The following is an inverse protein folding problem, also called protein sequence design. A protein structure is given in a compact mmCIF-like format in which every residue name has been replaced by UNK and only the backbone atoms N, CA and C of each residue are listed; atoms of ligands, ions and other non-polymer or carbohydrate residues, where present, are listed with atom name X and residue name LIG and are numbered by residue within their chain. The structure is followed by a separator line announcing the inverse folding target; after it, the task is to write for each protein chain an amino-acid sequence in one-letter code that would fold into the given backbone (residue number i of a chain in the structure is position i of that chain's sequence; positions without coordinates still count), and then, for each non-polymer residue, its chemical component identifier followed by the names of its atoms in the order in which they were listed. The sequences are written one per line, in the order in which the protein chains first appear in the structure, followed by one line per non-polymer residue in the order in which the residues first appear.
data_IF_595099973986
#
_entry.id   IF_595099973986
#
_cell.length_a   1.000
_cell.length_b   1.000
_cell.length_c   1.000
_cell.angle_alpha   90.00
_cell.angle_beta   90.00
_cell.angle_gamma   90.00
#
_symmetry.space_group_name_H-M   'P 1'
#
loop_
_entity.id
_entity.type
_entity.pdbx_description
1 polymer ?
#
# COMPACT_ATOMS: atom_id res chain seq x y z
N UNK A 1 -42.89 4.24 8.00
CA UNK A 1 -41.13 4.24 8.46
C UNK A 1 -41.11 3.02 7.94
N UNK A 2 -40.20 2.49 6.74
CA UNK A 2 -39.60 1.65 6.35
C UNK A 2 -37.98 1.69 6.74
N UNK A 3 -38.00 0.77 8.40
CA UNK A 3 -36.42 0.58 8.73
C UNK A 3 -35.89 0.06 7.10
N UNK A 4 -34.78 0.65 6.70
CA UNK A 4 -34.66 -0.38 6.14
C UNK A 4 -33.52 -0.95 6.60
N UNK A 5 -33.13 -2.65 6.04
CA UNK A 5 -32.10 -3.63 6.74
C UNK A 5 -30.87 -3.21 6.37
N UNK A 6 -30.28 -3.12 7.34
CA UNK A 6 -28.61 -2.69 6.95
C UNK A 6 -28.19 -3.59 5.93
N UNK A 7 -27.52 -2.55 5.08
CA UNK A 7 -26.87 -3.16 3.95
C UNK A 7 -25.43 -4.27 4.60
N UNK A 8 -25.43 -5.17 4.23
CA UNK A 8 -24.22 -6.15 3.81
C UNK A 8 -23.06 -5.37 4.63
N UNK A 9 -22.98 -5.33 5.97
CA UNK A 9 -21.14 -4.49 6.11
C UNK A 9 -20.19 -5.31 5.23
N UNK A 10 -20.25 -5.48 4.29
CA UNK A 10 -18.90 -6.47 3.76
C UNK A 10 -17.91 -5.45 3.10
N UNK A 11 -16.74 -5.99 2.54
CA UNK A 11 -15.62 -5.13 1.64
C UNK A 11 -14.65 -6.35 1.36
N UNK A 12 -14.51 -6.43 0.05
CA UNK A 12 -13.19 -7.73 0.07
C UNK A 12 -11.84 -6.34 -0.10
N UNK A 13 -10.86 -7.01 0.39
CA UNK A 13 -9.63 -6.14 0.21
C UNK A 13 -8.45 -7.95 -0.40
N UNK A 14 -7.36 -7.56 -1.34
CA UNK A 14 -6.37 -8.05 -1.60
C UNK A 14 -5.05 -7.40 -1.00
N UNK A 15 -3.81 -8.12 -0.86
CA UNK A 15 -3.00 -8.12 -0.29
C UNK A 15 -1.70 -9.01 -0.98
N UNK A 16 -0.58 -8.09 -1.17
CA UNK A 16 0.29 -8.99 -1.65
C UNK A 16 1.91 -8.22 -1.92
N UNK A 17 2.96 -8.46 -1.86
CA UNK A 17 4.44 -7.84 -1.42
C UNK A 17 5.57 -8.60 -2.44
N UNK A 18 6.62 -7.85 -3.07
CA UNK A 18 7.19 -8.80 -4.00
C UNK A 18 6.74 -8.26 -5.13
N UNK A 19 6.49 -6.82 -5.61
CA UNK A 19 5.55 -6.59 -7.26
C UNK A 19 6.66 -7.13 -7.97
N UNK A 20 7.30 -6.09 -8.27
CA UNK A 20 8.18 -5.79 -9.14
C UNK A 20 7.67 -5.22 -10.41
N UNK A 21 8.70 -5.30 -11.65
CA UNK A 21 8.06 -4.52 -12.85
C UNK A 21 8.09 -5.53 -13.72
N UNK A 22 7.77 -6.94 -13.55
CA UNK A 22 8.07 -7.61 -14.66
C UNK A 22 6.72 -7.99 -15.11
N UNK A 23 6.76 -9.40 -16.38
CA UNK A 23 5.63 -9.44 -16.90
C UNK A 23 4.47 -10.17 -16.16
N UNK A 24 5.01 -11.30 -14.78
CA UNK A 24 3.95 -11.71 -14.04
C UNK A 24 3.44 -10.56 -13.34
N UNK A 25 4.49 -9.39 -12.86
CA UNK A 25 4.14 -8.72 -12.19
C UNK A 25 2.64 -7.60 -12.86
N UNK A 26 2.63 -7.52 -14.47
CA UNK A 26 2.01 -6.69 -14.87
C UNK A 26 1.04 -7.58 -15.03
N UNK A 27 0.75 -9.17 -15.10
CA UNK A 27 -0.48 -9.78 -14.96
C UNK A 27 -0.93 -10.00 -13.65
N UNK A 28 -0.54 -10.44 -12.60
CA UNK A 28 -0.69 -10.16 -11.09
C UNK A 28 -1.72 -8.93 -11.26
N UNK A 29 -1.31 -7.49 -11.23
CA UNK A 29 -1.26 -6.13 -11.12
C UNK A 29 -2.56 -5.97 -11.90
N UNK A 30 -2.78 -6.70 -13.55
CA UNK A 30 -4.11 -6.62 -14.04
C UNK A 30 -5.62 -7.96 -13.45
N UNK A 31 -5.02 -8.42 -13.13
CA UNK A 31 -6.16 -9.67 -12.17
C UNK A 31 -6.72 -9.00 -10.62
N UNK A 32 -5.47 -8.43 -10.04
CA UNK A 32 -6.13 -7.36 -9.17
C UNK A 32 -7.12 -6.29 -10.03
N UNK A 33 -6.71 -5.45 -10.83
CA UNK A 33 -7.91 -4.34 -11.30
C UNK A 33 -8.90 -4.83 -11.78
N UNK A 34 -9.47 -6.61 -11.90
CA UNK A 34 -10.47 -6.97 -12.39
C UNK A 34 -11.14 -7.85 -11.36
N UNK A 35 -10.40 -7.53 -9.89
CA UNK A 35 -10.89 -8.28 -8.60
C UNK A 35 -12.26 -7.85 -8.43
N UNK A 36 -12.84 -6.66 -7.94
CA UNK A 36 -13.33 -6.07 -7.35
C UNK A 36 -13.43 -5.62 -5.93
N UNK A 37 -11.89 -5.52 -5.40
CA UNK A 37 -11.14 -5.42 -4.39
C UNK A 37 -11.63 -3.73 -4.07
N UNK A 38 -11.73 -3.66 -2.54
CA UNK A 38 -12.53 -2.53 -2.62
C UNK A 38 -10.76 -1.67 -2.05
N UNK A 39 -9.88 -2.32 -1.72
CA UNK A 39 -8.42 -1.64 -1.39
C UNK A 39 -7.74 -3.28 -1.23
N UNK A 40 -5.83 -2.49 -2.13
CA UNK A 40 -5.08 -3.44 -2.14
C UNK A 40 -3.84 -2.98 -0.96
N UNK A 41 -3.25 -3.69 -0.16
CA UNK A 41 -2.33 -3.29 0.39
C UNK A 41 -1.08 -3.96 -0.37
N UNK A 42 -0.05 -3.06 -0.75
CA UNK A 42 1.23 -3.55 -1.05
C UNK A 42 2.36 -3.85 -0.02
N UNK A 43 2.54 -5.03 0.68
CA UNK A 43 3.43 -5.07 1.12
C UNK A 43 5.07 -5.31 1.22
N UNK A 44 5.55 -4.49 0.80
CA UNK A 44 7.01 -4.02 0.89
C UNK A 44 7.00 -4.64 -0.40
N UNK A 45 8.63 -4.55 -0.92
CA UNK A 45 9.89 -4.50 -2.07
C UNK A 45 8.71 -4.87 -3.05
N UNK A 46 8.74 -2.96 -3.54
CA UNK A 46 8.36 -2.38 -4.44
C UNK A 46 8.28 -2.88 -5.60
N UNK A 47 9.74 -1.82 -6.28
CA UNK A 47 10.08 -1.81 -7.73
C UNK A 47 11.02 -3.10 -8.25
N UNK A 48 11.88 -3.10 -7.06
CA UNK A 48 13.29 -3.97 -7.91
C UNK A 48 13.92 -3.19 -8.72
N UNK A 49 13.44 -2.02 -9.28
CA UNK A 49 14.15 -1.11 -10.07
C UNK A 49 15.09 -0.11 -10.16
N UNK A 50 16.22 -0.52 -8.73
CA UNK A 50 17.01 0.77 -8.21
C UNK A 50 16.41 2.08 -8.32
N UNK A 51 17.41 2.88 -7.15
CA UNK A 51 17.72 4.44 -7.19
C UNK A 51 16.51 5.26 -8.39
N UNK A 52 15.52 6.11 -8.13
CA UNK A 52 15.01 6.73 -9.61
C UNK A 52 13.99 6.01 -9.99
N UNK A 53 13.42 4.89 -10.09
CA UNK A 53 12.67 3.63 -10.54
C UNK A 53 10.95 4.14 -9.89
N UNK A 54 10.90 4.97 -8.91
CA UNK A 54 9.65 5.16 -8.51
C UNK A 54 8.68 5.52 -9.23
N UNK A 55 8.57 6.57 -9.95
CA UNK A 55 7.77 7.21 -10.65
C UNK A 55 7.05 6.44 -12.14
N UNK A 56 8.55 5.65 -12.10
CA UNK A 56 7.89 4.77 -13.16
C UNK A 56 7.23 3.03 -13.06
N UNK A 57 7.51 2.96 -11.67
CA UNK A 57 6.80 1.69 -11.35
C UNK A 57 4.91 1.99 -11.03
N UNK A 58 5.07 3.26 -9.98
CA UNK A 58 4.19 3.98 -9.88
C UNK A 58 3.05 4.28 -11.00
N UNK A 59 3.42 4.44 -12.54
CA UNK A 59 2.76 4.76 -13.58
C UNK A 59 2.67 3.18 -13.89
N UNK A 60 3.30 2.02 -13.54
CA UNK A 60 3.11 0.56 -14.36
C UNK A 60 1.92 0.57 -13.18
N UNK A 61 1.83 0.57 -11.77
CA UNK A 61 0.61 0.31 -10.91
C UNK A 61 -0.70 0.61 -11.43
N UNK A 62 -0.71 2.29 -11.66
CA UNK A 62 -1.79 2.80 -12.16
C UNK A 62 -1.98 2.58 -13.31
N UNK A 63 -1.75 2.25 -14.32
CA UNK A 63 -1.78 1.85 -15.39
C UNK A 63 -2.35 0.42 -15.78
N UNK A 64 -1.61 -0.19 -14.63
CA UNK A 64 -2.82 -1.82 -14.89
C UNK A 64 -3.73 -2.29 -13.66
N UNK A 65 -3.53 -1.65 -12.89
CA UNK A 65 -4.15 -1.75 -11.57
C UNK A 65 -5.31 -0.86 -11.39
N UNK A 66 -5.28 0.30 -12.34
CA UNK A 66 -6.35 1.05 -12.41
C UNK A 66 -6.38 2.68 -11.51
N UNK A 67 -6.51 3.61 -11.59
CA UNK A 67 -5.92 4.81 -11.42
C UNK A 67 -7.79 5.09 -10.50
N UNK A 68 -8.53 4.17 -9.84
CA UNK A 68 -9.49 4.26 -8.97
C UNK A 68 -9.22 3.52 -7.47
N UNK A 69 -8.58 1.77 -7.97
CA UNK A 69 -8.31 1.49 -6.65
C UNK A 69 -7.37 2.06 -5.38
N UNK A 70 -7.59 2.12 -4.25
CA UNK A 70 -6.56 2.20 -3.15
C UNK A 70 -5.46 1.16 -2.89
N UNK A 71 -4.78 1.44 -3.49
CA UNK A 71 -3.48 1.02 -2.91
C UNK A 71 -2.22 1.19 -2.15
N UNK A 72 -2.25 1.05 -1.26
CA UNK A 72 -1.71 1.17 0.16
C UNK A 72 -0.67 0.63 0.59
N UNK A 73 0.59 1.43 0.63
CA UNK A 73 1.90 1.14 0.45
C UNK A 73 2.60 1.13 1.93
N UNK A 74 3.20 0.14 2.32
CA UNK A 74 4.16 -0.61 3.40
C UNK A 74 5.63 -0.70 2.78
N UNK A 75 6.18 0.08 3.10
CA UNK A 75 8.02 -0.10 2.86
C UNK A 75 8.72 -1.91 3.14
N UNK A 76 9.33 -2.54 1.96
CA UNK A 76 9.95 -3.55 2.53
C UNK A 76 11.76 -3.14 2.65
N UNK A 77 12.34 -4.32 2.48
CA UNK A 77 13.49 -4.44 2.82
C UNK A 77 14.70 -3.79 1.43
N UNK A 78 13.66 -3.74 -0.35
CA UNK A 78 14.22 -2.65 -0.91
C UNK A 78 13.80 -1.62 -1.19
N UNK A 79 13.09 -1.11 -0.18
CA UNK A 79 12.53 0.21 -0.11
C UNK A 79 14.06 1.08 1.36
N UNK A 80 14.32 -0.28 2.14
CA UNK A 80 15.58 0.31 2.73
C UNK A 80 16.72 0.67 2.77
N UNK A 81 16.73 2.09 2.89
CA UNK A 81 17.87 3.12 2.64
C UNK A 81 18.47 3.36 0.64
N UNK A 82 17.05 2.83 0.35
CA UNK A 82 17.09 3.69 -1.24
C UNK A 82 17.93 2.58 -2.44
N UNK A 83 17.91 1.55 -2.28
CA UNK A 83 18.67 0.41 -3.09
C UNK A 83 18.01 0.36 -4.58
N UNK A 84 16.66 -0.02 -4.03
CA UNK A 84 15.54 0.18 -4.96
C UNK A 84 14.60 1.24 -5.07
N UNK A 85 14.88 2.50 -4.33
CA UNK A 85 13.96 3.74 -4.47
C UNK A 85 13.66 4.03 -2.87
N UNK A 86 13.40 5.20 -2.72
CA UNK A 86 13.14 5.34 -1.70
C UNK A 86 11.42 5.39 -1.14
N UNK A 87 10.82 4.71 -0.30
CA UNK A 87 9.49 4.95 0.32
C UNK A 87 9.08 5.63 0.27
N UNK A 88 9.56 7.24 0.44
CA UNK A 88 9.06 8.67 0.45
C UNK A 88 9.23 9.44 -1.04
N UNK A 89 9.54 8.73 -1.48
CA UNK A 89 9.06 8.84 -3.07
C UNK A 89 8.14 8.03 -4.30
N UNK A 90 7.76 6.62 -3.51
CA UNK A 90 6.72 6.02 -4.36
C UNK A 90 5.39 6.39 -3.33
N UNK A 91 5.08 7.02 -2.22
CA UNK A 91 4.07 7.63 -1.28
C UNK A 91 3.85 8.88 -2.08
N UNK A 92 4.43 9.79 -2.57
CA UNK A 92 4.16 11.01 -3.11
C UNK A 92 3.79 10.31 -4.45
N UNK A 93 3.72 9.17 -5.07
CA UNK A 93 3.43 8.99 -6.68
C UNK A 93 1.94 7.92 -6.33
N UNK A 94 1.64 7.21 -5.40
CA UNK A 94 0.82 6.60 -4.85
C UNK A 94 0.66 6.64 -3.39
N UNK A 95 -0.02 8.10 -3.41
CA UNK A 95 -0.67 8.32 -2.16
C UNK A 95 -1.64 7.62 -1.43
N UNK A 96 -1.75 7.52 0.18
CA UNK A 96 -3.23 7.27 0.84
C UNK A 96 -4.49 7.25 0.19
N UNK A 97 -5.34 6.22 -0.55
CA UNK A 97 -6.55 6.73 -0.84
C UNK A 97 -8.17 6.54 0.06
N UNK A 98 -7.28 5.75 1.07
CA UNK A 98 -8.31 4.85 2.03
C UNK A 98 -8.58 6.10 3.21
N UNK A 99 -8.05 7.11 3.56
CA UNK A 99 -8.21 8.18 4.52
C UNK A 99 -7.80 8.21 5.55
N UNK A 100 -7.84 9.05 6.70
CA UNK A 100 -8.09 8.66 8.08
C UNK A 100 -6.75 8.14 8.27
N UNK A 101 -5.39 7.97 7.90
CA UNK A 101 -4.36 7.46 7.97
C UNK A 101 -3.52 7.76 9.27
N UNK A 102 -3.21 7.23 10.56
CA UNK A 102 -2.04 7.96 11.78
C UNK A 102 -1.22 7.17 11.63
N UNK A 103 -0.16 8.13 11.60
CA UNK A 103 1.67 7.80 11.41
C UNK A 103 2.04 8.02 10.57
N UNK A 104 2.89 7.41 10.10
CA UNK A 104 3.89 7.90 8.39
C UNK A 104 3.52 7.00 7.17
N UNK A 105 2.58 6.96 6.94
CA UNK A 105 2.32 6.49 5.54
C UNK A 105 3.21 5.92 4.80
N UNK A 106 3.62 4.52 4.47
CA UNK A 106 4.28 3.89 4.10
C UNK A 106 5.42 3.42 5.19
N UNK A 107 5.66 3.21 6.31
CA UNK A 107 6.73 2.95 7.05
C UNK A 107 6.15 2.08 8.73
N UNK A 108 4.97 2.71 8.95
CA UNK A 108 4.71 2.72 10.19
C UNK A 108 3.18 3.54 10.40
N UNK A 109 2.35 3.05 9.94
CA UNK A 109 1.03 3.50 10.03
C UNK A 109 -0.44 2.81 10.29
N UNK A 110 -1.58 3.13 10.52
CA UNK A 110 -2.93 2.69 10.74
C UNK A 110 -4.06 3.01 10.26
N UNK A 111 -5.32 2.72 9.49
CA UNK A 111 -6.49 3.53 9.42
C UNK A 111 -7.50 2.15 9.39
N UNK A 112 -8.94 2.90 9.64
CA UNK A 112 -10.00 1.99 9.71
C UNK A 112 -10.39 2.01 8.69
N UNK A 113 -10.89 0.99 8.07
CA UNK A 113 -12.06 0.45 6.90
C UNK A 113 -13.28 -0.21 7.07
N UNK A 114 -14.30 0.76 6.80
CA UNK A 114 -14.11 1.93 5.79
C UNK A 114 -14.28 2.93 6.67
N UNK A 115 -13.95 4.33 6.06
CA UNK A 115 -13.51 5.37 6.75
C UNK A 115 -14.86 6.08 7.58
N UNK A 116 -15.80 5.45 7.60
CA UNK A 116 -17.54 5.89 8.11
C UNK A 116 -17.45 4.68 8.93
N UNK A 117 -17.66 3.95 9.95
CA UNK A 117 -18.23 3.04 10.98
C UNK A 117 -17.35 1.88 10.63
N UNK A 118 -16.14 1.95 10.76
CA UNK A 118 -15.19 1.00 10.56
C UNK A 118 -15.72 -0.41 11.03
N UNK A 119 -14.96 -1.14 10.32
CA UNK A 119 -15.25 -2.80 10.81
C UNK A 119 -13.32 -3.55 10.44
N UNK A 120 -12.80 -2.88 10.23
CA UNK A 120 -11.47 -3.06 10.05
C UNK A 120 -10.11 -2.39 10.52
N UNK A 121 -9.74 -2.32 11.31
CA UNK A 121 -8.47 -1.45 11.42
C UNK A 121 -7.41 -2.37 10.93
N UNK A 122 -6.50 -1.43 9.89
CA UNK A 122 -5.24 -2.19 9.43
C UNK A 122 -4.01 -1.50 9.81
N UNK A 123 -3.41 -2.32 10.47
CA UNK A 123 -2.05 -1.62 11.07
C UNK A 123 -0.47 -2.40 10.24
N UNK A 124 -0.28 -1.25 9.83
CA UNK A 124 0.88 -1.69 8.61
C UNK A 124 2.21 -1.09 9.19
N UNK A 125 3.51 -2.20 9.59
CA UNK A 125 4.52 -1.96 10.00
C UNK A 125 5.91 -2.05 9.16
N UNK A 126 6.59 -1.28 9.21
CA UNK A 126 7.59 -2.02 8.52
C UNK A 126 9.10 -1.96 9.62
N UNK A 127 9.50 -2.97 10.78
CA UNK A 127 10.17 -3.12 12.05
C UNK A 127 11.21 -3.49 11.13
N UNK A 128 12.61 -3.45 11.88
CA UNK A 128 13.62 -3.64 11.73
C UNK A 128 14.26 -2.78 10.18
N UNK A 129 13.71 -2.01 9.49
CA UNK A 129 14.37 -1.10 8.29
C UNK A 129 15.19 0.13 9.09
N UNK A 130 16.13 0.62 7.79
CA UNK A 130 16.48 1.90 8.54
C UNK A 130 16.75 3.15 7.16
N UNK A 131 15.43 3.59 7.54
CA UNK A 131 15.03 4.71 6.46
C UNK A 131 16.10 5.97 6.20
N UNK A 132 16.40 6.31 4.99
CA UNK A 132 17.10 7.59 4.78
C UNK A 132 16.11 8.58 5.41
N UNK A 133 15.28 8.88 5.16
CA UNK A 133 14.61 9.97 6.02
C UNK A 133 13.72 8.97 7.14
N UNK A 134 14.89 9.04 8.36
CA UNK A 134 13.45 8.40 9.82
C UNK A 134 14.42 7.69 10.48
N UNK A 135 15.42 7.27 10.20
CA UNK A 135 16.20 6.45 10.86
C UNK A 135 15.89 5.14 10.67
N UNK A 136 16.65 4.29 12.33
CA UNK A 136 16.44 2.99 12.02
C UNK A 136 14.68 2.70 13.01
N UNK A 137 14.05 1.87 12.21
CA UNK A 137 12.27 1.61 13.07
C UNK A 137 12.60 0.21 13.54
N UNK A 138 11.91 0.20 15.01
CA UNK A 138 12.24 -1.02 15.51
C UNK A 138 11.38 -1.70 16.19
N UNK A 139 11.22 -3.14 16.15
CA UNK A 139 10.33 -4.02 16.91
C UNK A 139 9.72 -3.31 18.55
N UNK A 140 10.20 -2.46 19.32
CA UNK A 140 10.76 -2.10 20.43
C UNK A 140 8.83 -1.22 20.71
N UNK A 141 8.02 -2.22 22.22
CA UNK A 141 7.16 -1.03 22.40
C UNK A 141 7.47 0.18 23.31
N UNK A 142 6.99 1.09 22.44
CA UNK A 142 7.05 2.50 23.04
C UNK A 142 6.07 2.36 24.43
#
# INVERSE_FOLDING_TARGET
MLEARGADRMFTFAAAGDIGGTKNSISTLTRLGHSNASLFLALGDLSYGGTGSEAAWCNLVISTAGSQLPFELIAGSHEDNGPDGLIDNFVQCLPDRTGGVQGLYGKQYYFDYPLTSPLVRFILISPGLTFTNGGKYGYAVG
#
